data_IF_392138763208
#
_entry.id   IF_392138763208
#
_cell.length_a   1.000
_cell.length_b   1.000
_cell.length_c   1.000
_cell.angle_alpha   90.00
_cell.angle_beta   90.00
_cell.angle_gamma   90.00
#
_symmetry.space_group_name_H-M   'P 1'
#
loop_
_entity.id
_entity.type
_entity.pdbx_description
1 polymer ?
#
# COMPACT_ATOMS: atom_id res chain seq x y z
N UNK A 1 -40.76 -8.61 13.82
CA UNK A 1 -41.51 -9.97 13.31
C UNK A 1 -41.08 -11.48 14.00
N UNK A 2 -42.05 -11.76 15.41
CA UNK A 2 -41.39 -13.07 15.93
C UNK A 2 -41.64 -14.33 14.86
N UNK A 3 -42.25 -14.62 13.91
CA UNK A 3 -42.40 -15.60 12.61
C UNK A 3 -41.30 -15.34 11.82
N UNK A 4 -40.29 -14.45 11.54
CA UNK A 4 -38.74 -14.50 10.71
C UNK A 4 -37.63 -15.47 11.34
N UNK A 5 -38.20 -15.58 13.05
CA UNK A 5 -36.91 -16.14 13.73
C UNK A 5 -37.13 -17.51 13.71
N UNK A 6 -37.95 -18.05 13.77
CA UNK A 6 -38.71 -19.47 13.91
C UNK A 6 -38.80 -19.95 12.45
N UNK A 7 -38.70 -19.16 11.58
CA UNK A 7 -39.28 -19.84 9.84
C UNK A 7 -37.72 -20.92 9.46
N UNK A 8 -38.29 -21.85 9.15
CA UNK A 8 -37.43 -23.20 8.85
C UNK A 8 -37.61 -23.43 7.36
N UNK A 9 -36.44 -23.30 6.74
CA UNK A 9 -36.61 -23.61 5.04
C UNK A 9 -37.04 -25.23 5.03
N UNK A 10 -38.31 -25.38 4.11
CA UNK A 10 -38.45 -26.77 3.99
C UNK A 10 -38.08 -27.10 2.49
N UNK A 11 -37.55 -26.69 1.72
CA UNK A 11 -37.18 -26.94 0.91
C UNK A 11 -35.81 -28.14 1.27
N UNK A 12 -35.95 -29.03 0.23
CA UNK A 12 -35.49 -30.71 0.15
C UNK A 12 -33.95 -29.56 -0.90
N UNK A 13 -32.63 -29.74 -0.42
CA UNK A 13 -31.75 -29.36 -1.14
C UNK A 13 -30.71 -29.99 -1.24
N UNK A 14 -31.15 -31.55 -0.61
CA UNK A 14 -29.74 -32.37 -0.50
C UNK A 14 -29.15 -32.69 -1.30
N UNK A 15 -30.21 -33.12 -2.90
CA UNK A 15 -29.40 -33.83 -4.11
C UNK A 15 -28.83 -32.99 -4.32
N UNK A 16 -29.16 -31.75 -4.86
CA UNK A 16 -28.02 -30.50 -5.70
C UNK A 16 -26.74 -30.49 -4.51
N UNK A 17 -27.15 -30.18 -3.46
CA UNK A 17 -25.66 -29.81 -2.55
C UNK A 17 -25.08 -30.84 -2.41
N UNK A 18 -25.48 -32.41 -2.57
CA UNK A 18 -24.81 -33.44 -3.06
C UNK A 18 -23.64 -33.40 -4.41
N UNK A 19 -24.74 -33.06 -5.24
CA UNK A 19 -23.88 -32.77 -6.54
C UNK A 19 -23.13 -31.56 -6.65
N UNK A 20 -23.18 -30.40 -6.17
CA UNK A 20 -22.22 -29.34 -6.30
C UNK A 20 -20.73 -30.02 -5.17
N UNK A 21 -21.42 -30.69 -4.49
CA UNK A 21 -19.82 -31.45 -4.11
C UNK A 21 -19.10 -32.23 -4.46
N UNK A 22 -19.58 -33.06 -5.18
CA UNK A 22 -18.97 -33.86 -6.10
C UNK A 22 -18.55 -33.27 -7.19
N UNK A 23 -18.87 -32.38 -7.86
CA UNK A 23 -18.71 -31.21 -8.79
C UNK A 23 -17.34 -31.19 -8.47
N UNK A 24 -17.27 -30.31 -7.17
CA UNK A 24 -15.77 -29.35 -6.87
C UNK A 24 -14.85 -30.33 -6.07
N UNK A 25 -15.21 -30.95 -6.06
CA UNK A 25 -13.55 -32.04 -5.58
C UNK A 25 -13.54 -32.85 -6.42
N UNK A 26 -14.48 -33.00 -7.91
CA UNK A 26 -13.42 -33.92 -9.11
C UNK A 26 -12.68 -32.60 -9.70
N UNK A 27 -13.26 -31.48 -9.75
CA UNK A 27 -13.18 -30.31 -10.61
C UNK A 27 -12.73 -29.44 -9.57
N UNK A 28 -11.64 -29.35 -9.00
CA UNK A 28 -10.69 -28.06 -7.75
C UNK A 28 -10.78 -26.94 -7.95
N UNK A 29 -10.40 -26.36 -9.55
CA UNK A 29 -10.16 -25.39 -10.30
C UNK A 29 -11.78 -24.80 -10.49
N UNK A 30 -13.06 -25.50 -10.31
CA UNK A 30 -14.55 -24.81 -10.89
C UNK A 30 -14.53 -23.89 -9.51
N UNK A 31 -15.00 -22.62 -9.84
CA UNK A 31 -15.79 -21.73 -8.98
C UNK A 31 -17.18 -21.73 -9.01
N UNK A 32 -18.00 -21.35 -8.28
CA UNK A 32 -19.66 -21.48 -8.32
C UNK A 32 -20.09 -21.22 -9.76
N UNK A 33 -19.51 -19.85 -11.00
CA UNK A 33 -19.92 -19.94 -12.27
C UNK A 33 -20.11 -21.54 -12.87
N UNK A 34 -18.60 -21.93 -12.66
CA UNK A 34 -18.54 -22.90 -13.81
C UNK A 34 -19.43 -24.28 -13.12
N UNK A 35 -19.91 -24.55 -11.63
CA UNK A 35 -20.79 -25.67 -11.36
C UNK A 35 -22.05 -25.32 -11.67
N UNK A 36 -22.64 -24.16 -11.75
CA UNK A 36 -24.24 -23.46 -12.37
C UNK A 36 -24.44 -24.06 -13.27
N UNK A 37 -23.08 -23.74 -14.12
CA UNK A 37 -22.84 -24.16 -15.91
C UNK A 37 -23.19 -25.63 -16.38
N UNK A 38 -22.40 -26.23 -15.34
CA UNK A 38 -22.05 -27.55 -15.36
C UNK A 38 -23.52 -28.25 -14.79
N UNK A 39 -24.40 -27.99 -14.07
CA UNK A 39 -25.27 -28.47 -13.27
C UNK A 39 -26.19 -28.16 -14.24
N UNK A 40 -26.72 -26.66 -14.65
CA UNK A 40 -27.44 -26.58 -16.23
C UNK A 40 -27.42 -27.71 -17.32
N UNK A 41 -25.84 -28.13 -17.57
CA UNK A 41 -25.88 -29.22 -18.72
C UNK A 41 -26.33 -30.16 -18.17
N UNK A 42 -26.18 -30.82 -17.27
CA UNK A 42 -26.49 -32.16 -16.29
C UNK A 42 -28.32 -32.18 -16.44
N UNK A 43 -29.38 -30.94 -16.75
CA UNK A 43 -30.64 -30.99 -16.40
C UNK A 43 -30.80 -30.32 -15.42
N UNK A 44 -30.27 -29.79 -14.53
CA UNK A 44 -30.82 -29.51 -13.19
C UNK A 44 -31.64 -27.98 -13.66
N UNK A 45 -32.64 -28.14 -12.61
CA UNK A 45 -33.04 -26.62 -12.94
C UNK A 45 -33.64 -26.43 -12.04
N UNK A 46 -31.93 -25.21 -12.12
CA UNK A 46 -31.64 -24.53 -10.54
C UNK A 46 -31.22 -22.95 -10.91
N UNK A 47 -31.51 -21.91 -10.24
CA UNK A 47 -31.31 -20.73 -10.19
C UNK A 47 -30.00 -20.63 -9.89
N UNK A 48 -29.32 -19.38 -10.64
CA UNK A 48 -27.41 -19.44 -10.16
C UNK A 48 -27.45 -18.88 -8.38
N UNK A 49 -28.86 -17.81 -8.39
CA UNK A 49 -29.09 -17.56 -6.66
C UNK A 49 -28.88 -19.03 -5.65
N UNK A 50 -29.26 -19.76 -5.98
CA UNK A 50 -29.77 -21.15 -5.59
C UNK A 50 -28.64 -21.73 -4.88
N UNK A 51 -27.34 -21.79 -6.34
CA UNK A 51 -26.30 -22.64 -6.37
C UNK A 51 -25.59 -21.80 -5.87
N UNK A 52 -25.17 -20.69 -5.82
CA UNK A 52 -24.36 -19.56 -5.08
C UNK A 52 -24.63 -19.82 -3.65
N UNK A 53 -25.87 -19.67 -3.23
CA UNK A 53 -25.84 -20.01 -1.97
C UNK A 53 -25.83 -21.35 -1.26
N UNK A 54 -26.16 -22.07 -1.80
CA UNK A 54 -25.45 -23.67 -1.25
C UNK A 54 -23.98 -24.08 -1.31
N UNK A 55 -23.08 -22.89 -2.30
CA UNK A 55 -21.95 -23.43 -2.83
C UNK A 55 -21.43 -22.30 -1.51
N UNK A 56 -21.77 -21.07 -1.33
CA UNK A 56 -21.22 -20.50 0.56
C UNK A 56 -22.00 -21.09 1.79
N UNK A 57 -22.56 -21.81 1.45
CA UNK A 57 -23.13 -22.90 2.79
C UNK A 57 -22.53 -24.43 2.89
N UNK A 58 -21.74 -24.51 1.99
CA UNK A 58 -20.62 -25.93 1.91
C UNK A 58 -19.09 -24.97 1.90
N UNK A 59 -18.88 -23.97 1.85
CA UNK A 59 -17.48 -23.21 2.25
C UNK A 59 -16.79 -23.53 1.68
N UNK A 60 -17.46 -23.81 0.28
CA UNK A 60 -16.23 -24.00 -0.97
C UNK A 60 -16.06 -22.95 -1.51
N UNK A 61 -16.20 -21.39 -0.93
CA UNK A 61 -15.38 -20.11 -1.29
C UNK A 61 -14.40 -20.18 -1.63
N UNK A 62 -13.29 -19.98 -2.50
CA UNK A 62 -11.84 -19.56 -2.31
C UNK A 62 -11.95 -18.32 -1.43
N UNK A 63 -10.63 -18.64 -0.53
CA UNK A 63 -10.29 -17.57 0.51
C UNK A 63 -10.08 -16.31 -0.20
N UNK A 64 -10.84 -15.44 -0.35
CA UNK A 64 -10.39 -13.95 -1.37
C UNK A 64 -9.47 -13.71 0.08
N UNK A 65 -8.02 -12.94 -0.57
CA UNK A 65 -7.00 -12.48 0.57
C UNK A 65 -7.96 -11.39 0.32
N UNK A 66 -8.22 -10.98 1.68
CA UNK A 66 -8.65 -9.97 1.85
C UNK A 66 -7.23 -8.66 1.73
N UNK A 67 -7.85 -7.53 1.06
CA UNK A 67 -6.89 -6.52 0.96
C UNK A 67 -5.88 -6.31 1.98
N UNK A 68 -5.12 -5.99 2.27
CA UNK A 68 -4.57 -5.75 3.84
C UNK A 68 -5.32 -4.53 4.08
N UNK A 69 -6.18 -4.30 4.82
CA UNK A 69 -6.03 -3.25 5.43
C UNK A 69 -5.09 -2.41 6.01
N UNK A 70 -5.03 -1.29 5.36
CA UNK A 70 -4.06 -0.63 5.82
C UNK A 70 -4.30 -0.72 7.48
N UNK A 71 -3.50 -0.78 8.21
CA UNK A 71 -2.99 -0.65 9.73
C UNK A 71 -2.42 0.29 10.15
N UNK A 72 -3.29 1.15 9.53
CA UNK A 72 -2.14 2.44 9.75
C UNK A 72 -1.98 3.55 10.84
N UNK A 73 -3.41 2.75 12.06
CA UNK A 73 -3.82 4.15 13.18
C UNK A 73 -2.87 3.07 14.44
N UNK A 74 -2.82 2.05 14.55
CA UNK A 74 -2.36 1.45 16.11
C UNK A 74 -0.82 1.55 15.79
N UNK A 75 -0.19 1.87 14.56
CA UNK A 75 1.39 2.26 14.47
C UNK A 75 2.21 2.99 14.12
N UNK A 76 1.50 4.35 14.21
CA UNK A 76 1.92 5.61 14.65
C UNK A 76 2.91 6.22 15.97
N UNK A 77 3.64 5.49 15.55
CA UNK A 77 4.62 6.29 16.99
C UNK A 77 4.42 7.58 16.71
N UNK A 78 4.06 8.44 18.17
CA UNK A 78 3.93 9.67 18.38
C UNK A 78 5.25 10.47 17.51
N UNK A 79 5.20 11.11 16.85
CA UNK A 79 6.32 11.88 16.43
C UNK A 79 7.05 12.65 17.77
N UNK A 80 8.34 12.62 17.61
CA UNK A 80 9.14 13.33 18.45
C UNK A 80 8.82 14.57 18.98
N UNK A 81 8.89 15.58 19.63
CA UNK A 81 8.52 16.76 19.82
C UNK A 81 9.71 16.95 19.68
N UNK A 82 9.76 17.98 18.54
CA UNK A 82 10.77 19.04 18.32
C UNK A 82 11.41 20.33 19.00
N UNK A 83 12.73 20.19 19.57
CA UNK A 83 12.84 21.65 20.51
C UNK A 83 13.66 22.16 19.68
N UNK A 84 14.47 22.19 18.65
CA UNK A 84 15.22 23.22 18.08
C UNK A 84 15.76 22.88 16.88
N UNK A 85 16.22 23.93 16.09
CA UNK A 85 16.79 23.80 14.79
C UNK A 85 17.60 22.50 14.27
N UNK A 86 17.67 22.20 13.17
CA UNK A 86 18.59 21.27 12.72
C UNK A 86 18.37 20.15 13.82
N UNK A 87 17.31 19.70 14.24
CA UNK A 87 16.90 18.44 15.05
C UNK A 87 16.54 17.06 14.16
N UNK A 88 15.57 17.72 12.83
CA UNK A 88 15.11 17.13 11.76
C UNK A 88 14.90 17.97 10.75
N UNK A 89 15.10 17.44 9.24
CA UNK A 89 14.88 17.58 8.23
C UNK A 89 14.13 17.15 7.72
N UNK A 90 13.33 17.28 6.90
CA UNK A 90 12.48 16.51 5.61
C UNK A 90 12.93 17.06 4.20
N UNK A 91 13.11 15.94 3.56
CA UNK A 91 13.20 16.40 2.22
C UNK A 91 12.42 15.28 1.71
N UNK A 92 12.01 16.03 0.36
CA UNK A 92 10.87 15.53 -1.18
C UNK A 92 10.89 15.92 -2.08
N UNK A 93 10.80 15.30 -3.41
CA UNK A 93 10.65 15.39 -4.80
C UNK A 93 9.24 16.04 -4.95
N UNK A 94 9.28 17.08 -5.43
CA UNK A 94 7.94 17.88 -6.33
C UNK A 94 8.63 17.33 -8.07
N UNK A 95 7.41 17.13 -8.68
CA UNK A 95 7.60 16.89 -10.35
C UNK A 95 6.86 17.53 -10.47
N UNK A 96 7.18 18.52 -11.39
CA UNK A 96 6.09 19.18 -12.23
C UNK A 96 6.28 19.13 -14.05
N UNK A 97 6.21 19.92 -14.95
CA UNK A 97 5.98 19.97 -16.25
C UNK A 97 6.52 21.41 -16.46
N UNK A 98 7.68 22.00 -17.31
CA UNK A 98 7.80 23.07 -17.59
C UNK A 98 6.41 23.24 -19.07
N UNK A 99 6.63 24.77 -19.19
CA UNK A 99 5.36 25.56 -20.31
C UNK A 99 5.80 24.80 -21.49
N UNK A 100 7.05 24.28 -21.73
CA UNK A 100 6.89 23.39 -23.35
C UNK A 100 7.04 21.87 -22.89
N UNK A 101 6.52 21.33 -21.96
CA UNK A 101 6.15 20.60 -21.59
C UNK A 101 7.28 19.07 -21.15
N UNK A 102 8.61 19.82 -21.07
CA UNK A 102 9.52 19.13 -20.05
C UNK A 102 9.63 18.71 -19.28
N UNK A 103 9.44 18.00 -18.21
CA UNK A 103 8.99 17.08 -17.17
C UNK A 103 10.69 17.60 -16.01
N UNK A 104 10.40 18.26 -15.18
CA UNK A 104 11.21 18.76 -14.37
C UNK A 104 11.34 17.98 -12.66
N UNK A 105 12.00 17.88 -11.93
CA UNK A 105 11.99 16.88 -10.51
C UNK A 105 12.21 18.33 -9.55
N UNK A 106 12.07 18.97 -8.74
CA UNK A 106 12.76 19.46 -7.53
C UNK A 106 13.02 18.87 -6.15
N UNK A 107 14.20 18.79 -5.85
CA UNK A 107 14.31 18.54 -4.41
C UNK A 107 14.24 19.43 -3.52
N UNK A 108 13.52 19.62 -2.38
CA UNK A 108 13.24 20.46 -0.99
C UNK A 108 13.76 20.01 0.17
N UNK A 109 14.09 20.32 0.91
CA UNK A 109 15.18 20.43 2.11
C UNK A 109 14.28 21.25 2.71
N UNK A 110 13.99 21.13 4.46
CA UNK A 110 12.72 22.06 5.30
C UNK A 110 13.34 21.25 6.33
N UNK A 111 13.79 22.50 7.69
CA UNK A 111 14.03 22.41 8.92
C UNK A 111 12.46 21.63 9.56
N UNK A 112 12.14 20.80 10.01
CA UNK A 112 10.41 21.01 10.68
C UNK A 112 10.09 21.25 11.86
N UNK A 113 11.57 22.05 12.44
CA UNK A 113 11.44 22.85 13.79
C UNK A 113 11.01 24.26 13.38
N UNK A 114 11.91 24.77 12.57
CA UNK A 114 11.64 26.52 11.99
C UNK A 114 10.96 26.45 10.91
N UNK A 115 10.19 25.61 10.18
CA UNK A 115 9.87 25.56 8.88
C UNK A 115 10.38 26.43 7.81
N UNK A 116 11.46 26.60 8.04
CA UNK A 116 12.78 27.04 6.71
C UNK A 116 13.41 26.37 5.82
N UNK A 117 12.69 27.26 4.66
CA UNK A 117 13.30 25.94 3.28
C UNK A 117 14.78 26.17 3.21
N UNK A 118 15.90 25.18 3.42
CA UNK A 118 16.91 25.33 3.49
C UNK A 118 17.73 25.12 1.79
N UNK A 119 16.84 24.40 1.02
CA UNK A 119 17.04 23.70 -0.08
C UNK A 119 16.23 23.94 -1.06
N UNK A 120 15.98 24.73 -2.69
CA UNK A 120 15.24 23.85 -3.66
C UNK A 120 16.57 23.64 -4.48
N UNK A 121 16.42 22.38 -5.22
CA UNK A 121 17.08 22.09 -6.50
C UNK A 121 16.56 21.55 -7.62
N UNK A 122 16.23 22.20 -8.44
CA UNK A 122 15.59 21.94 -9.83
C UNK A 122 16.30 21.24 -10.45
N UNK A 123 15.75 20.04 -11.31
CA UNK A 123 16.97 19.44 -12.17
C UNK A 123 15.92 18.79 -13.30
N UNK A 124 16.38 18.29 -14.24
CA UNK A 124 15.87 17.42 -15.49
C UNK A 124 15.95 15.75 -15.24
N UNK A 125 16.21 15.34 -14.31
CA UNK A 125 16.55 14.17 -13.53
C UNK A 125 17.89 14.50 -12.01
N UNK A 126 17.25 14.28 -10.96
CA UNK A 126 18.22 14.21 -9.90
C UNK A 126 18.10 12.59 -9.66
N UNK A 127 19.24 12.21 -9.05
CA UNK A 127 19.54 10.52 -8.70
C UNK A 127 20.25 11.59 -7.04
N UNK A 128 20.45 9.86 -6.09
CA UNK A 128 20.87 10.22 -5.26
C UNK A 128 22.29 10.77 -4.73
N UNK A 129 23.33 10.66 -5.75
CA UNK A 129 24.24 11.51 -5.45
C UNK A 129 24.28 12.99 -5.94
N UNK A 130 22.88 13.43 -6.34
CA UNK A 130 22.98 15.06 -6.44
C UNK A 130 22.67 15.26 -5.48
N UNK A 131 21.98 14.54 -4.14
CA UNK A 131 20.90 14.72 -3.29
C UNK A 131 21.96 14.81 -2.21
N UNK A 132 23.35 13.85 -2.23
CA UNK A 132 24.34 14.43 -1.14
C UNK A 132 25.24 15.60 -1.78
N UNK A 133 25.08 15.72 -3.25
CA UNK A 133 26.21 16.79 -3.21
C UNK A 133 25.27 18.28 -2.77
N UNK A 134 23.88 18.25 -2.74
CA UNK A 134 23.47 19.43 -2.36
C UNK A 134 23.30 19.44 -0.78
N UNK A 135 23.51 17.94 0.34
CA UNK A 135 23.69 18.13 1.56
C UNK A 135 24.70 18.36 2.21
N UNK A 136 25.72 17.84 1.49
CA UNK A 136 27.23 18.20 1.29
C UNK A 136 27.67 19.79 0.78
N UNK A 137 26.79 20.59 0.16
CA UNK A 137 27.15 21.71 -0.14
C UNK A 137 26.17 22.84 1.85
N UNK A 138 24.95 22.37 1.75
CA UNK A 138 24.23 22.70 3.20
C UNK A 138 25.04 22.66 4.43
N UNK A 139 25.83 21.39 4.43
CA UNK A 139 27.04 21.17 5.64
C UNK A 139 28.23 22.33 5.43
N UNK A 140 28.54 22.24 4.45
CA UNK A 140 30.12 23.08 3.99
C UNK A 140 29.70 24.34 3.96
N UNK A 141 28.81 24.93 3.56
CA UNK A 141 28.32 26.33 2.94
C UNK A 141 27.53 27.08 4.21
N UNK A 142 26.73 26.68 4.95
CA UNK A 142 25.80 27.30 5.74
C UNK A 142 26.40 26.17 7.22
N UNK A 143 27.31 25.62 7.35
CA UNK A 143 27.88 25.15 8.77
C UNK A 143 26.46 24.40 9.18
N UNK A 144 25.15 24.05 8.66
CA UNK A 144 24.11 23.13 9.44
C UNK A 144 24.32 21.49 8.67
N UNK A 145 23.77 20.96 9.77
CA UNK A 145 23.48 19.59 9.52
C UNK A 145 22.65 18.64 10.29
N UNK A 146 21.57 17.74 10.15
CA UNK A 146 20.48 17.64 11.21
C UNK A 146 21.06 16.17 11.95
N UNK A 147 20.24 16.01 12.97
CA UNK A 147 20.55 14.84 13.62
C UNK A 147 19.26 13.84 12.68
N UNK A 148 18.61 14.33 12.33
CA UNK A 148 17.90 13.21 11.93
C UNK A 148 17.31 13.45 10.19
N UNK A 149 17.12 13.12 9.29
CA UNK A 149 16.42 13.07 8.06
C UNK A 149 15.09 12.40 7.53
N UNK A 150 14.26 13.08 8.08
CA UNK A 150 12.80 12.33 7.24
C UNK A 150 12.41 12.27 5.96
N UNK A 151 11.98 11.46 5.38
CA UNK A 151 11.84 11.23 3.86
C UNK A 151 10.92 10.02 3.69
N UNK A 152 10.09 9.97 1.96
CA UNK A 152 9.31 8.65 1.87
C UNK A 152 10.53 7.95 1.35
N UNK A 153 9.88 6.77 1.20
CA UNK A 153 10.98 5.37 0.49
C UNK A 153 10.94 5.60 -0.99
N UNK A 154 11.11 6.66 -1.55
CA UNK A 154 11.49 6.95 -2.93
C UNK A 154 13.14 6.29 -3.15
N UNK A 155 13.05 5.81 -4.40
CA UNK A 155 14.79 5.35 -4.74
C UNK A 155 15.72 5.51 -4.72
N UNK A 156 16.04 6.88 -4.72
CA UNK A 156 16.86 8.03 -4.48
C UNK A 156 17.19 8.32 -3.02
N UNK A 157 16.50 7.98 -1.96
CA UNK A 157 16.76 8.20 -0.68
C UNK A 157 17.26 6.69 -0.38
N UNK A 158 17.01 6.17 -1.17
CA UNK A 158 17.48 4.65 -0.39
C UNK A 158 18.38 4.67 -0.89
N UNK A 159 19.41 5.37 -1.78
CA UNK A 159 20.77 5.09 -2.67
C UNK A 159 21.87 4.64 -1.56
N UNK A 160 22.70 4.04 -1.86
CA UNK A 160 23.87 3.57 -1.29
C UNK A 160 24.85 4.83 -0.94
N UNK A 161 24.57 5.64 -1.99
CA UNK A 161 25.76 7.27 -1.58
C UNK A 161 24.81 8.09 -0.62
N UNK A 162 23.35 8.04 -0.38
CA UNK A 162 23.34 9.13 0.32
C UNK A 162 22.93 7.93 2.10
N UNK A 163 22.66 6.89 2.05
CA UNK A 163 23.54 6.34 3.22
C UNK A 163 24.68 6.23 3.80
N UNK A 164 25.78 6.12 2.92
CA UNK A 164 26.85 6.35 2.96
C UNK A 164 27.33 7.54 3.78
N UNK A 165 26.56 8.68 3.13
CA UNK A 165 26.98 10.08 3.44
C UNK A 165 26.51 10.33 5.29
N UNK A 166 25.03 9.69 5.18
CA UNK A 166 24.48 9.50 6.15
C UNK A 166 25.32 9.25 7.59
N UNK A 167 26.26 8.41 7.39
CA UNK A 167 26.59 7.09 8.33
C UNK A 167 27.64 8.05 8.53
N UNK A 168 28.29 8.56 7.82
CA UNK A 168 30.00 9.04 7.72
C UNK A 168 29.43 10.64 8.64
N UNK A 169 28.28 10.76 8.71
CA UNK A 169 28.00 12.63 9.67
C UNK A 169 27.29 12.06 10.47
N UNK A 170 26.72 11.33 11.05
CA UNK A 170 26.04 10.45 12.31
C UNK A 170 24.61 10.76 12.27
N UNK A 171 24.42 11.22 11.03
CA UNK A 171 22.76 11.44 10.50
C UNK A 171 21.48 10.33 10.54
N UNK A 172 20.79 10.41 11.00
CA UNK A 172 19.63 8.82 10.82
C UNK A 172 18.69 9.19 10.06
N UNK A 173 18.56 8.67 9.22
CA UNK A 173 17.57 8.50 8.30
C UNK A 173 15.93 7.80 8.50
N UNK A 174 14.84 8.63 8.26
CA UNK A 174 13.61 7.72 8.66
C UNK A 174 13.07 7.94 7.83
N UNK A 175 12.31 6.32 7.15
CA UNK A 175 11.75 6.05 5.93
C UNK A 175 9.94 6.46 6.14
#
# INVERSE_FOLDING_TARGET
>A
SRTVYHWQSRRDDRAITLRIREIAETRIRYGCPRIHIQLRREGWPVNHKKTHRIYCLEGLNLRRKRPRRHVSAARRQQRPVLTHVDQCWSMDFVSDNLFNGRRFRALTVVDNFSRECLAIHAGKSLKGEDVVRIMEALRVLDKRLPVRIQTDNGSEFISKSLDKWAYEHGVTMDF
#
